data_IF_396846965755
#
_entry.id   IF_396846965755
#
_cell.length_a   1.000
_cell.length_b   1.000
_cell.length_c   1.000
_cell.angle_alpha   90.00
_cell.angle_beta   90.00
_cell.angle_gamma   90.00
#
_symmetry.space_group_name_H-M   'P 1'
#
loop_
_entity.id
_entity.type
_entity.pdbx_description
1 polymer ?
#
# COMPACT_ATOMS: atom_id res chain seq x y z
N UNK A 1 -4.00 -13.87 14.65
CA UNK A 1 -2.83 -13.18 16.15
C UNK A 1 -3.34 -11.96 16.58
N UNK A 2 -3.94 -11.55 17.37
CA UNK A 2 -3.82 -9.60 18.30
C UNK A 2 -2.71 -9.67 18.20
N UNK A 3 -2.07 -7.72 17.81
CA UNK A 3 -0.92 -7.58 18.08
C UNK A 3 -1.22 -6.51 18.91
N UNK A 4 -0.77 -6.34 20.07
CA UNK A 4 -1.00 -4.84 21.32
C UNK A 4 0.13 -4.08 20.61
N UNK A 5 -0.16 -2.48 19.93
CA UNK A 5 0.98 -1.73 19.68
C UNK A 5 0.49 -0.49 20.64
N UNK A 6 1.32 -0.12 21.49
CA UNK A 6 1.56 1.16 22.26
C UNK A 6 2.13 2.24 21.74
N UNK A 7 2.28 3.46 22.11
CA UNK A 7 2.08 4.85 22.36
C UNK A 7 2.63 4.98 23.74
N UNK A 8 3.96 4.64 24.54
CA UNK A 8 3.78 5.19 25.33
C UNK A 8 3.58 6.51 26.18
N UNK A 9 4.37 7.13 25.59
CA UNK A 9 4.64 8.63 25.66
C UNK A 9 3.02 9.66 25.55
N UNK A 10 2.08 8.96 24.73
CA UNK A 10 0.73 9.11 24.75
C UNK A 10 -0.23 8.39 25.12
N UNK A 11 0.07 7.67 26.12
CA UNK A 11 -0.37 6.99 27.21
C UNK A 11 -1.91 5.81 26.22
N UNK A 12 -1.54 5.38 24.92
CA UNK A 12 -2.30 4.67 23.89
C UNK A 12 -1.81 3.69 23.85
N UNK A 13 -3.35 2.63 24.01
CA UNK A 13 -3.12 0.98 23.46
C UNK A 13 -3.71 0.52 22.58
N UNK A 14 -3.75 0.00 20.92
CA UNK A 14 -4.40 -0.35 20.59
C UNK A 14 -4.07 -1.87 20.44
N UNK A 15 -5.41 -2.65 20.73
CA UNK A 15 -5.65 -4.36 20.47
C UNK A 15 -5.77 -4.49 18.68
N UNK A 16 -4.67 -5.05 17.82
CA UNK A 16 -5.22 -4.81 16.44
C UNK A 16 -4.72 -6.48 15.80
N UNK A 17 -6.04 -6.69 15.62
CA UNK A 17 -6.45 -7.84 14.62
C UNK A 17 -6.24 -7.80 13.06
N UNK A 18 -5.05 -8.20 12.51
CA UNK A 18 -5.58 -8.35 10.91
C UNK A 18 -6.35 -8.80 10.52
N UNK A 19 -7.26 -9.63 10.84
CA UNK A 19 -8.29 -10.27 10.20
C UNK A 19 -9.45 -9.47 10.84
N UNK A 20 -9.98 -8.94 9.59
CA UNK A 20 -11.61 -8.24 10.07
C UNK A 20 -12.84 -8.90 10.04
N UNK A 21 -13.22 -10.60 9.26
CA UNK A 21 -14.01 -11.51 9.51
C UNK A 21 -13.36 -12.25 8.66
N UNK A 22 -14.47 -13.34 8.61
CA UNK A 22 -14.19 -15.19 7.65
C UNK A 22 -15.54 -14.93 6.59
N UNK A 23 -15.23 -14.92 5.68
CA UNK A 23 -15.91 -15.07 4.63
C UNK A 23 -15.86 -16.87 3.82
N UNK A 24 -16.80 -17.49 3.80
CA UNK A 24 -16.70 -18.80 3.34
C UNK A 24 -15.38 -19.40 3.69
N UNK A 25 -15.23 -19.26 5.08
CA UNK A 25 -13.94 -19.86 5.83
C UNK A 25 -12.82 -19.17 5.00
N UNK A 26 -12.88 -18.55 4.35
CA UNK A 26 -11.52 -17.67 3.70
C UNK A 26 -11.20 -16.39 5.22
N UNK A 27 -10.15 -15.93 5.80
CA UNK A 27 -9.93 -14.90 6.04
C UNK A 27 -9.48 -13.57 5.20
N UNK A 28 -10.54 -12.49 5.63
CA UNK A 28 -10.60 -11.51 5.29
C UNK A 28 -9.75 -10.20 5.77
N UNK A 29 -8.90 -9.51 5.22
CA UNK A 29 -8.35 -8.77 5.97
C UNK A 29 -8.17 -7.15 6.08
N UNK A 30 -8.09 -6.68 7.37
CA UNK A 30 -8.53 -5.47 7.18
C UNK A 30 -7.90 -4.43 6.43
N UNK A 31 -6.55 -4.79 5.77
CA UNK A 31 -5.43 -4.14 4.81
C UNK A 31 -6.92 -4.57 3.52
N UNK A 32 -6.96 -5.02 3.05
CA UNK A 32 -7.79 -5.04 2.08
C UNK A 32 -9.24 -4.32 1.85
N UNK A 33 -9.43 -4.28 3.50
CA UNK A 33 -11.04 -3.58 3.37
C UNK A 33 -10.70 -1.94 2.82
N UNK A 34 -9.38 -1.72 3.45
CA UNK A 34 -8.70 -0.68 4.18
C UNK A 34 -8.89 0.04 2.44
N UNK A 35 -7.71 -0.56 1.77
CA UNK A 35 -6.90 0.07 0.39
C UNK A 35 -8.64 0.24 -0.66
N UNK A 36 -9.12 -1.45 -1.01
CA UNK A 36 -10.62 -1.11 -1.57
C UNK A 36 -11.17 0.17 -1.22
N UNK A 37 -11.67 0.78 0.39
CA UNK A 37 -12.62 1.73 0.77
C UNK A 37 -11.61 2.99 0.27
N UNK A 38 -10.29 2.93 0.38
CA UNK A 38 -9.77 4.36 -0.36
C UNK A 38 -9.55 4.19 -1.83
N UNK A 39 -9.57 3.43 -2.24
CA UNK A 39 -9.76 3.13 -3.73
C UNK A 39 -11.34 3.40 -4.40
N UNK A 40 -12.27 2.98 -3.63
CA UNK A 40 -13.65 3.18 -3.68
C UNK A 40 -13.48 5.09 -3.69
N UNK A 41 -13.00 5.35 -2.27
CA UNK A 41 -13.65 6.73 -1.95
C UNK A 41 -12.66 7.50 -2.80
N UNK A 42 -11.27 7.38 -3.86
CA UNK A 42 -10.53 8.03 -4.86
C UNK A 42 -11.65 8.34 -6.03
N UNK A 43 -12.29 7.67 -6.44
CA UNK A 43 -13.09 6.84 -7.72
C UNK A 43 -14.09 7.92 -7.51
N UNK A 44 -15.15 7.86 -6.53
CA UNK A 44 -15.86 8.75 -6.06
C UNK A 44 -15.44 10.29 -6.53
N UNK A 45 -14.34 10.48 -5.44
CA UNK A 45 -14.09 12.23 -5.59
C UNK A 45 -13.85 12.46 -6.95
N UNK A 46 -12.58 11.62 -7.20
CA UNK A 46 -11.90 12.15 -8.50
C UNK A 46 -13.39 12.30 -9.81
N UNK A 47 -14.61 11.42 -9.95
CA UNK A 47 -15.73 11.59 -10.89
C UNK A 47 -16.41 12.40 -10.52
N UNK A 48 -16.60 13.32 -9.13
CA UNK A 48 -17.35 14.50 -8.94
C UNK A 48 -16.54 15.98 -9.09
N UNK A 49 -14.95 15.52 -9.47
CA UNK A 49 -13.86 16.97 -9.59
C UNK A 49 -13.50 16.45 -11.10
N UNK A 50 -13.85 15.55 -11.71
CA UNK A 50 -13.25 15.07 -13.27
C UNK A 50 -14.06 16.36 -14.22
N UNK A 51 -15.31 17.01 -14.55
CA UNK A 51 -15.92 18.38 -14.76
C UNK A 51 -14.82 19.28 -14.59
N UNK A 52 -13.88 19.27 -13.50
CA UNK A 52 -13.26 20.99 -13.34
C UNK A 52 -12.05 20.31 -14.46
N UNK A 53 -11.46 19.39 -15.22
CA UNK A 53 -10.69 19.37 -15.85
C UNK A 53 -11.14 18.70 -16.71
N UNK A 54 -11.92 19.50 -17.37
CA UNK A 54 -12.26 19.01 -18.60
C UNK A 54 -12.81 17.05 -19.38
N UNK A 55 -13.17 16.86 -18.20
CA UNK A 55 -13.53 14.89 -18.21
C UNK A 55 -14.34 14.36 -17.75
N UNK A 56 -14.79 13.88 -18.72
CA UNK A 56 -16.26 13.42 -18.69
C UNK A 56 -16.15 12.65 -17.21
N UNK A 57 -16.56 12.61 -15.83
CA UNK A 57 -16.49 11.56 -15.04
C UNK A 57 -16.90 10.37 -15.42
N UNK A 58 -17.65 9.36 -16.64
CA UNK A 58 -17.38 7.92 -16.70
C UNK A 58 -16.10 7.51 -17.20
N UNK A 59 -15.34 8.26 -18.12
CA UNK A 59 -14.11 8.09 -17.81
C UNK A 59 -13.06 7.72 -17.00
N UNK A 60 -13.20 8.39 -15.72
CA UNK A 60 -12.72 7.72 -14.65
C UNK A 60 -12.81 6.38 -14.29
N UNK A 61 -14.08 5.77 -13.99
CA UNK A 61 -14.41 4.42 -14.20
C UNK A 61 -13.99 3.16 -15.63
N UNK A 62 -13.94 3.48 -16.43
CA UNK A 62 -13.58 3.59 -17.66
C UNK A 62 -12.39 2.96 -17.77
N UNK A 63 -11.08 3.76 -17.17
CA UNK A 63 -10.33 3.85 -17.07
C UNK A 63 -9.44 3.15 -15.76
N UNK A 64 -10.11 3.15 -14.77
CA UNK A 64 -10.01 1.68 -13.67
C UNK A 64 -10.30 0.61 -13.99
N UNK A 65 -11.06 0.74 -14.58
CA UNK A 65 -11.78 -0.90 -16.00
C UNK A 65 -10.17 -1.54 -16.11
N UNK A 66 -9.15 -0.54 -17.01
CA UNK A 66 -8.77 -1.01 -18.24
C UNK A 66 -7.21 -1.14 -16.48
N UNK A 67 -7.15 -0.16 -15.81
CA UNK A 67 -6.21 0.00 -15.72
C UNK A 67 -5.78 -1.14 -13.80
N UNK A 68 -6.85 -1.15 -13.21
CA UNK A 68 -6.53 -2.36 -12.20
C UNK A 68 -6.44 -3.61 -12.95
N UNK A 69 -7.06 -4.35 -13.67
CA UNK A 69 -6.37 -5.23 -14.45
C UNK A 69 -4.74 -5.41 -14.98
N UNK A 70 -4.72 -4.63 -15.77
CA UNK A 70 -3.58 -4.33 -16.21
C UNK A 70 -2.37 -4.35 -15.29
N UNK A 71 -2.54 -3.64 -14.01
CA UNK A 71 -1.77 -3.30 -12.65
C UNK A 71 -1.55 -4.54 -12.09
N UNK A 72 -2.58 -5.71 -12.15
CA UNK A 72 -2.50 -6.54 -11.61
C UNK A 72 -1.47 -7.72 -12.15
N UNK A 73 -1.55 -7.75 -13.74
CA UNK A 73 -0.64 -8.61 -14.29
C UNK A 73 0.59 -8.07 -14.31
N UNK A 74 0.69 -6.85 -14.51
CA UNK A 74 2.03 -5.75 -14.79
C UNK A 74 3.07 -6.43 -13.40
N UNK A 75 2.04 -5.79 -12.37
CA UNK A 75 3.05 -6.20 -10.77
C UNK A 75 3.99 -7.57 -10.93
N UNK A 76 2.79 -8.95 -11.31
CA UNK A 76 3.75 -9.94 -11.62
C UNK A 76 4.71 -10.12 -12.35
N UNK A 77 4.36 -9.49 -13.49
CA UNK A 77 5.39 -9.66 -14.95
C UNK A 77 6.31 -9.58 -14.57
N UNK A 78 6.63 -7.65 -14.00
CA UNK A 78 7.93 -7.19 -13.81
C UNK A 78 8.75 -8.00 -12.65
N UNK A 79 8.08 -8.73 -11.95
CA UNK A 79 8.83 -9.21 -10.90
C UNK A 79 9.63 -10.49 -11.45
N UNK A 80 8.78 -10.91 -12.29
CA UNK A 80 9.05 -12.18 -12.45
C UNK A 80 10.09 -12.38 -13.60
N UNK A 81 10.32 -11.30 -14.20
CA UNK A 81 11.45 -10.39 -15.28
C UNK A 81 12.46 -10.27 -14.92
N UNK A 82 12.55 -9.72 -14.06
CA UNK A 82 13.41 -9.23 -12.69
C UNK A 82 14.07 -10.44 -12.27
N UNK A 83 13.42 -11.58 -11.83
CA UNK A 83 13.65 -12.78 -10.84
C UNK A 83 13.22 -14.11 -11.77
N UNK A 84 13.90 -14.25 -13.08
CA UNK A 84 13.54 -15.14 -14.03
C UNK A 84 13.85 -16.64 -13.02
N UNK A 85 15.66 -16.61 -12.34
CA UNK A 85 15.87 -17.87 -12.01
C UNK A 85 15.34 -18.09 -10.86
N UNK A 86 14.89 -17.32 -10.39
CA UNK A 86 13.80 -18.26 -9.26
C UNK A 86 12.70 -19.12 -10.05
N UNK A 87 12.55 -18.77 -11.19
CA UNK A 87 11.46 -19.65 -11.80
C UNK A 87 11.75 -20.69 -12.81
N UNK A 88 13.21 -21.52 -12.92
CA UNK A 88 13.76 -22.18 -13.69
C UNK A 88 14.00 -23.30 -12.62
N UNK A 89 13.08 -24.56 -13.27
CA UNK A 89 13.38 -25.62 -12.99
C UNK A 89 14.80 -26.48 -13.13
N UNK A 90 15.46 -27.28 -12.41
CA UNK A 90 16.41 -27.97 -12.50
C UNK A 90 17.00 -28.38 -14.57
N UNK A 91 16.18 -28.75 -14.79
CA UNK A 91 16.17 -28.66 -16.13
C UNK A 91 15.99 -27.17 -17.09
N UNK A 92 16.35 -26.37 -16.53
CA UNK A 92 16.27 -25.10 -17.48
C UNK A 92 15.32 -24.57 -17.96
N UNK A 93 14.01 -25.30 -17.77
CA UNK A 93 12.51 -24.68 -18.57
C UNK A 93 11.73 -23.51 -17.23
N UNK A 94 11.04 -22.93 -17.85
CA UNK A 94 10.35 -22.52 -17.04
C UNK A 94 9.14 -23.18 -16.10
N UNK A 95 9.21 -22.67 -14.60
CA UNK A 95 7.86 -23.16 -13.88
C UNK A 95 6.69 -22.04 -13.67
N UNK A 96 5.95 -22.64 -14.75
CA UNK A 96 4.48 -21.53 -15.26
C UNK A 96 3.25 -21.23 -14.13
N UNK A 97 3.50 -22.73 -13.22
CA UNK A 97 2.97 -22.77 -12.43
C UNK A 97 3.12 -21.84 -11.22
N UNK A 98 4.32 -21.46 -10.66
CA UNK A 98 5.24 -20.89 -9.63
C UNK A 98 4.71 -19.49 -10.58
N UNK A 99 5.05 -18.78 -11.76
CA UNK A 99 4.90 -17.49 -12.44
C UNK A 99 3.92 -17.42 -12.21
N UNK A 100 1.96 -18.22 -12.53
CA UNK A 100 0.95 -17.67 -12.10
C UNK A 100 0.37 -17.75 -11.01
N UNK A 101 1.45 -18.01 -9.31
CA UNK A 101 0.61 -18.20 -8.49
C UNK A 101 1.20 -16.91 -7.48
N UNK A 102 0.10 -15.90 -7.73
CA UNK A 102 0.11 -14.56 -6.62
C UNK A 102 -0.09 -15.09 -5.33
N UNK A 103 -0.06 -15.87 -4.76
CA UNK A 103 -0.34 -15.98 -3.18
C UNK A 103 1.33 -16.46 -3.07
N UNK A 104 1.95 -16.44 -3.29
CA UNK A 104 3.27 -16.83 -2.68
C UNK A 104 4.01 -15.21 -2.49
N UNK A 105 3.56 -14.24 -2.94
CA UNK A 105 4.16 -13.02 -2.73
C UNK A 105 5.01 -12.69 -4.36
N UNK A 106 5.90 -11.51 -4.21
CA UNK A 106 6.36 -11.69 -5.74
C UNK A 106 6.25 -10.95 -6.53
N UNK A 107 5.25 -9.56 -5.52
CA UNK A 107 4.84 -8.84 -6.46
C UNK A 107 5.84 -7.40 -6.73
N UNK A 108 6.01 -6.64 -7.94
CA UNK A 108 6.91 -5.12 -7.76
C UNK A 108 5.99 -4.38 -8.27
N UNK A 109 6.14 -3.09 -7.35
CA UNK A 109 5.55 -2.00 -7.74
C UNK A 109 5.16 -1.41 -8.79
N UNK A 110 6.92 -1.17 -9.16
CA UNK A 110 7.14 -1.02 -10.64
C UNK A 110 6.27 -1.23 -11.76
N UNK A 111 5.46 -2.98 -11.74
CA UNK A 111 4.95 -3.38 -12.71
C UNK A 111 3.48 -1.94 -12.85
N UNK A 112 2.97 -1.94 -11.65
CA UNK A 112 1.86 -1.29 -11.53
C UNK A 112 1.90 0.08 -11.99
N UNK A 113 3.23 0.78 -11.84
CA UNK A 113 3.23 2.17 -12.23
C UNK A 113 3.51 2.34 -13.46
N UNK A 114 4.35 1.73 -14.36
CA UNK A 114 4.83 1.76 -15.77
C UNK A 114 3.25 1.23 -16.41
N UNK A 115 2.59 -0.05 -15.96
CA UNK A 115 1.58 -0.06 -16.73
C UNK A 115 0.22 0.77 -16.88
N UNK A 116 0.25 1.63 -15.46
CA UNK A 116 -1.11 2.83 -15.34
C UNK A 116 -0.72 3.91 -16.07
N UNK A 117 0.85 4.11 -16.31
CA UNK A 117 0.82 5.36 -17.22
C UNK A 117 0.78 4.71 -18.88
N UNK A 118 1.00 3.88 -19.14
CA UNK A 118 1.10 3.15 -20.29
C UNK A 118 -0.57 2.82 -20.63
N UNK A 119 -1.36 2.46 -20.15
CA UNK A 119 -3.12 2.58 -19.83
C UNK A 119 -3.73 3.73 -19.92
N UNK A 120 -3.14 4.78 -19.20
CA UNK A 120 -3.32 6.13 -19.46
C UNK A 120 -3.06 6.60 -20.59
N UNK A 121 -2.11 6.78 -21.25
CA UNK A 121 -1.42 7.31 -22.46
C UNK A 121 -2.22 7.02 -23.73
N UNK A 122 -2.92 5.46 -23.74
CA UNK A 122 -3.41 4.69 -24.50
C UNK A 122 -4.98 5.31 -24.65
N UNK A 123 -4.87 5.29 -23.19
CA UNK A 123 -6.61 5.67 -23.02
C UNK A 123 -7.09 7.36 -23.90
N UNK A 124 -5.85 8.00 -23.13
CA UNK A 124 -6.07 9.76 -23.61
C UNK A 124 -6.28 9.48 -24.81
N UNK A 125 -5.38 8.80 -25.16
CA UNK A 125 -5.28 8.91 -27.17
C UNK A 125 -6.61 8.64 -27.35
N UNK A 126 -6.96 7.45 -27.54
CA UNK A 126 -8.46 6.93 -27.98
C UNK A 126 -9.56 7.83 -27.71
N UNK A 127 -9.72 8.02 -26.35
CA UNK A 127 -11.05 8.68 -25.77
C UNK A 127 -10.79 10.44 -25.95
N UNK A 128 -9.26 10.73 -26.77
CA UNK A 128 -8.95 12.05 -26.75
C UNK A 128 -9.74 13.10 -25.93
N UNK A 129 -9.05 12.53 -25.08
CA UNK A 129 -8.69 13.57 -23.46
C UNK A 129 -7.63 14.19 -23.30
N UNK A 130 -7.29 15.34 -22.90
CA UNK A 130 -5.54 16.02 -22.21
C UNK A 130 -5.35 14.75 -21.31
N UNK A 131 -4.13 13.85 -21.56
CA UNK A 131 -3.09 13.22 -20.57
C UNK A 131 -3.17 14.24 -18.98
N UNK A 132 -2.78 15.52 -19.49
CA UNK A 132 -1.83 16.35 -18.20
C UNK A 132 -3.24 16.63 -17.63
N UNK A 133 -4.69 16.81 -17.78
CA UNK A 133 -5.51 16.62 -17.13
C UNK A 133 -6.09 15.50 -16.36
N UNK A 134 -5.62 14.82 -16.98
CA UNK A 134 -5.94 13.25 -16.63
C UNK A 134 -5.20 12.88 -15.30
N UNK A 135 -3.67 13.22 -15.69
CA UNK A 135 -2.73 13.28 -14.65
C UNK A 135 -2.89 13.83 -13.49
N UNK A 136 -3.22 15.52 -13.69
CA UNK A 136 -3.54 16.44 -12.68
C UNK A 136 -4.48 15.93 -11.43
N UNK A 137 -6.03 15.38 -12.40
CA UNK A 137 -6.56 14.99 -11.42
C UNK A 137 -6.66 13.45 -10.85
N UNK A 138 -5.69 12.81 -11.44
CA UNK A 138 -4.67 11.25 -10.84
C UNK A 138 -4.31 11.76 -9.33
N UNK A 139 -3.35 12.80 -9.68
CA UNK A 139 -2.59 12.96 -8.39
C UNK A 139 -3.56 12.69 -7.66
N UNK A 140 -4.96 13.69 -7.22
CA UNK A 140 -5.81 13.43 -6.02
C UNK A 140 -5.82 12.62 -5.61
N UNK A 141 -6.62 11.37 -6.57
CA UNK A 141 -6.75 9.96 -6.67
C UNK A 141 -5.61 9.44 -5.53
N UNK A 142 -4.35 9.57 -5.94
CA UNK A 142 -3.14 9.48 -5.57
C UNK A 142 -2.69 9.77 -3.76
N UNK A 143 -3.22 10.95 -3.86
CA UNK A 143 -3.18 11.47 -2.10
C UNK A 143 -4.38 10.64 -1.40
N UNK A 144 -5.68 10.75 -1.87
CA UNK A 144 -6.45 9.90 -1.10
C UNK A 144 -6.12 8.70 -0.88
N UNK A 145 -5.53 7.62 -2.04
CA UNK A 145 -5.44 6.52 -1.83
C UNK A 145 -4.30 6.05 -1.01
N UNK A 146 -3.39 6.82 -0.92
CA UNK A 146 -2.21 6.91 -0.19
C UNK A 146 -2.78 7.46 1.58
N UNK A 147 -3.26 8.23 1.39
CA UNK A 147 -3.62 8.87 2.61
C UNK A 147 -4.67 7.94 3.73
N UNK A 148 -5.34 6.85 2.68
CA UNK A 148 -6.30 6.06 3.39
C UNK A 148 -5.50 4.99 3.57
N UNK A 149 -4.63 4.40 2.67
CA UNK A 149 -3.51 2.93 2.56
C UNK A 149 -2.97 2.84 3.47
N UNK A 150 -2.18 4.38 4.08
CA UNK A 150 -1.06 4.05 5.24
C UNK A 150 -1.56 3.14 6.56
N UNK A 151 -2.59 3.42 6.68
CA UNK A 151 -3.78 3.20 8.44
C UNK A 151 -3.76 0.89 7.67
N UNK A 152 -3.49 0.59 6.34
CA UNK A 152 -3.55 -0.46 6.33
C UNK A 152 -2.37 -1.29 6.50
N UNK A 153 -0.66 -0.32 6.64
CA UNK A 153 0.22 -0.72 7.07
C UNK A 153 -0.08 -0.61 8.52
N UNK A 154 -0.19 0.06 9.71
CA UNK A 154 -1.04 0.38 10.65
C UNK A 154 -1.69 -1.04 11.12
N UNK A 155 -2.60 -1.38 10.62
CA UNK A 155 -3.16 -2.46 10.73
C UNK A 155 -2.64 -3.87 10.51
N UNK A 156 -1.56 -3.92 9.78
CA UNK A 156 -0.54 -5.06 9.82
C UNK A 156 0.80 -5.02 10.56
N UNK A 157 0.67 -3.66 11.01
CA UNK A 157 2.00 -3.50 12.31
C UNK A 157 3.34 -3.56 10.77
N UNK A 158 3.35 -3.03 10.32
CA UNK A 158 4.32 -3.09 9.00
C UNK A 158 4.61 -1.36 8.76
N UNK A 159 5.70 -1.44 7.56
CA UNK A 159 6.18 -0.16 7.02
C UNK A 159 6.52 0.71 7.84
N UNK A 160 6.97 0.54 9.41
CA UNK A 160 7.14 1.74 10.43
C UNK A 160 8.71 2.19 9.80
N UNK A 161 8.85 3.07 10.60
CA UNK A 161 10.24 3.70 10.36
C UNK A 161 11.56 3.34 11.29
N UNK A 162 13.06 4.15 11.03
CA UNK A 162 13.82 3.83 12.42
C UNK A 162 13.09 3.48 14.03
N UNK A 163 14.00 3.66 14.80
CA UNK A 163 14.43 3.41 16.04
C UNK A 163 14.13 4.90 16.76
N UNK A 164 13.35 5.30 17.78
CA UNK A 164 13.28 6.60 17.98
C UNK A 164 12.79 6.70 19.51
N UNK A 165 13.32 7.85 20.16
CA UNK A 165 12.81 7.63 21.75
C UNK A 165 11.72 9.00 21.62
N UNK A 166 11.31 9.26 20.75
CA UNK A 166 10.12 10.39 21.00
C UNK A 166 8.95 10.29 21.34
N UNK A 167 7.94 10.84 22.09
CA UNK A 167 7.16 10.74 22.83
C UNK A 167 6.22 9.72 22.22
N UNK A 168 5.52 9.92 20.65
CA UNK A 168 5.08 9.88 19.96
C UNK A 168 5.16 8.46 19.20
N UNK A 169 6.70 7.32 19.77
CA UNK A 169 7.37 6.18 19.73
C UNK A 169 6.02 5.37 19.38
N UNK A 170 6.64 4.27 18.53
CA UNK A 170 5.32 3.02 18.25
C UNK A 170 5.97 1.87 19.23
N UNK A 171 5.32 0.83 19.52
CA UNK A 171 5.74 0.22 19.78
C UNK A 171 5.11 -1.17 20.53
N UNK A 172 5.84 -2.10 20.59
CA UNK A 172 4.99 -3.36 20.34
C UNK A 172 5.64 -4.90 20.06
N UNK A 173 5.37 -6.06 20.67
CA UNK A 173 5.94 -7.51 20.28
C UNK A 173 6.06 -7.23 18.89
N UNK A 174 6.07 -7.20 17.91
CA UNK A 174 6.00 -7.79 16.33
C UNK A 174 6.86 -6.56 16.00
N UNK A 175 6.57 -5.40 16.39
CA UNK A 175 7.68 -4.70 15.85
C UNK A 175 9.37 -5.00 17.02
N UNK A 176 9.67 -5.07 17.71
CA UNK A 176 10.36 -5.75 18.82
C UNK A 176 10.81 -7.06 18.11
N UNK A 177 9.67 -7.97 17.54
CA UNK A 177 10.88 -8.95 16.91
C UNK A 177 11.21 -9.27 15.84
N UNK A 178 10.45 -8.23 14.67
CA UNK A 178 11.10 -7.54 13.32
C UNK A 178 12.41 -6.92 13.50
N UNK A 179 12.73 -5.98 14.60
CA UNK A 179 13.90 -5.34 14.60
C UNK A 179 15.07 -6.41 15.15
N UNK A 180 14.68 -6.97 16.25
CA UNK A 180 15.56 -8.04 16.71
C UNK A 180 16.06 -8.83 15.20
N UNK A 181 15.14 -9.55 14.41
CA UNK A 181 15.34 -10.71 13.74
C UNK A 181 16.06 -10.06 12.07
N UNK A 182 15.62 -8.64 11.97
CA UNK A 182 16.79 -7.89 10.86
C UNK A 182 17.71 -7.23 11.10
N UNK A 183 18.03 -7.18 12.81
CA UNK A 183 19.59 -7.15 13.44
C UNK A 183 19.90 -5.20 13.39
N UNK A 184 18.28 -5.07 13.30
CA UNK A 184 18.42 -3.87 13.60
C UNK A 184 19.16 -3.01 15.42
N UNK A 185 18.26 -3.58 16.27
CA UNK A 185 18.46 -3.59 17.65
C UNK A 185 19.33 -5.34 17.86
N UNK A 186 19.61 -5.44 19.47
CA UNK A 186 20.04 -6.02 19.72
C UNK A 186 19.51 -6.68 21.18
N UNK A 187 19.56 -7.47 21.94
CA UNK A 187 18.39 -8.21 23.18
C UNK A 187 18.35 -7.12 23.35
N UNK A 188 19.51 -6.15 24.45
CA UNK A 188 18.99 -5.04 25.37
C UNK A 188 17.86 -3.63 24.65
N UNK A 189 17.97 -3.88 23.02
CA UNK A 189 17.37 -2.87 22.77
C UNK A 189 15.65 -3.15 22.16
N UNK A 190 15.42 -4.55 21.94
CA UNK A 190 13.98 -5.75 22.21
C UNK A 190 13.58 -5.72 22.91
N UNK A 191 14.15 -5.67 24.84
CA UNK A 191 13.68 -5.28 26.10
C UNK A 191 13.34 -3.88 26.24
N UNK A 192 14.57 -2.87 25.78
CA UNK A 192 13.92 -1.75 25.36
C UNK A 192 12.36 -1.14 24.91
N UNK A 193 12.18 -1.97 24.00
CA UNK A 193 11.16 -1.93 23.05
C UNK A 193 10.16 -2.72 23.67
N UNK A 194 10.21 -3.32 24.12
CA UNK A 194 8.65 -4.00 25.35
C UNK A 194 8.61 -3.33 25.82
N UNK A 195 9.68 -2.38 27.41
CA UNK A 195 9.40 -1.87 27.96
C UNK A 195 8.88 -0.57 27.28
N UNK A 196 8.79 -0.10 26.20
CA UNK A 196 8.31 1.19 25.85
C UNK A 196 9.43 2.46 26.18
N UNK A 197 10.53 1.80 26.36
CA UNK A 197 12.12 3.34 26.06
C UNK A 197 12.18 3.20 25.29
N UNK A 198 12.35 2.02 24.02
CA UNK A 198 12.74 2.15 22.90
C UNK A 198 11.42 2.15 22.01
N UNK A 199 11.33 2.90 20.67
CA UNK A 199 10.06 2.16 19.63
C UNK A 199 10.52 2.63 18.41
N UNK A 200 9.60 2.62 17.52
CA UNK A 200 9.80 3.40 16.24
C UNK A 200 9.04 4.71 16.00
N UNK A 201 9.76 4.75 14.68
CA UNK A 201 8.55 6.40 14.38
C UNK A 201 7.30 5.63 13.36
N UNK A 202 6.01 6.39 13.64
CA UNK A 202 4.99 5.89 13.05
C UNK A 202 4.77 6.49 11.83
N UNK A 203 5.85 5.81 10.98
CA UNK A 203 5.22 6.62 9.15
C UNK A 203 4.41 6.43 8.31
N UNK A 204 3.33 5.63 9.23
CA UNK A 204 1.85 5.25 8.72
C UNK A 204 1.19 6.65 8.81
N UNK A 205 1.74 7.58 9.89
CA UNK A 205 0.56 8.01 10.52
C UNK A 205 1.52 9.85 9.80
N UNK A 206 2.75 9.31 9.26
CA UNK A 206 3.55 10.88 8.95
C UNK A 206 2.88 11.30 7.55
N UNK A 207 2.93 9.77 7.11
CA UNK A 207 2.77 9.86 5.50
C UNK A 207 1.10 10.37 5.02
N UNK A 208 0.09 9.58 6.08
CA UNK A 208 -1.13 9.88 5.87
C UNK A 208 -1.53 11.58 6.43
N UNK A 209 -0.69 12.30 7.34
CA UNK A 209 -0.74 13.35 7.07
C UNK A 209 -0.06 14.41 6.09
N UNK A 210 0.79 13.97 5.82
CA UNK A 210 1.73 14.36 4.46
C UNK A 210 0.78 14.70 3.25
N UNK A 211 0.37 13.06 3.11
CA UNK A 211 -0.95 13.19 2.09
C UNK A 211 -1.96 14.33 1.88
N UNK A 212 -2.32 14.10 3.52
CA UNK A 212 -3.58 15.12 3.66
C UNK A 212 -3.45 16.42 3.31
N UNK A 213 -1.86 16.99 4.06
CA UNK A 213 -1.81 18.14 3.26
C UNK A 213 -1.37 18.75 1.71
N UNK A 214 -0.93 17.16 0.94
CA UNK A 214 -0.72 17.69 -0.22
C UNK A 214 -1.94 17.83 -1.09
N UNK A 215 -2.94 17.02 -0.76
CA UNK A 215 -4.10 17.01 -1.30
C UNK A 215 -4.85 18.55 -0.94
N UNK A 216 -4.76 19.00 0.27
CA UNK A 216 -5.44 20.36 0.00
C UNK A 216 -4.46 21.38 -0.72
N UNK A 217 -2.82 21.11 -1.01
CA UNK A 217 -2.30 22.27 -1.63
C UNK A 217 -2.66 21.81 -3.05
N UNK A 218 -3.20 21.04 -3.72
CA UNK A 218 -3.47 20.52 -4.67
C UNK A 218 -5.39 20.70 -5.05
N UNK A 219 -5.64 21.02 -4.30
CA UNK A 219 -7.24 21.56 -4.11
C UNK A 219 -7.54 22.48 -4.89
#
# INVERSE_FOLDING_TARGET
MINIVTFPGLGLEFSLNRVAFHLFGRPIFWYGIIIASGMLLAVYLCSRWAPRFGIVPDHILDMMFFAVPAALVAVRAYYVIFNLDLYRRGDGSLDWGAILRYSDGGLAIYGAIISSVIVLLIFCKVRKVSFLSFADLGVHGLFIGQLIGRWGNFMNVEAFGSTTTLPWRMCGTSIAEHLLQSGYVDQAGYEAVLSGALGVHPTFFYESMWNLAGLFLVY
#
